data_IF_004629933853
#
_entry.id   IF_004629933853
#
_cell.length_a   1.000
_cell.length_b   1.000
_cell.length_c   1.000
_cell.angle_alpha   90.00
_cell.angle_beta   90.00
_cell.angle_gamma   90.00
#
_symmetry.space_group_name_H-M   'P 1'
#
loop_
_entity.id
_entity.type
_entity.pdbx_description
1 polymer ?
#
# COMPACT_ATOMS: atom_id res chain seq x y z
N UNK A 1 -87.52 -21.80 -29.43
CA UNK A 1 -88.09 -22.05 -28.59
C UNK A 1 -88.22 -20.96 -27.61
N UNK A 2 -89.34 -20.78 -26.82
CA UNK A 2 -89.11 -19.37 -25.69
C UNK A 2 -88.76 -19.94 -24.37
N UNK A 3 -87.88 -19.29 -24.15
CA UNK A 3 -87.14 -19.64 -22.64
C UNK A 3 -88.20 -19.25 -21.62
N UNK A 4 -89.93 -19.11 -21.86
CA UNK A 4 -90.76 -18.57 -21.14
C UNK A 4 -91.62 -19.75 -20.96
N UNK A 5 -92.12 -20.29 -19.45
CA UNK A 5 -93.11 -20.50 -19.18
C UNK A 5 -94.59 -19.77 -19.27
N UNK A 6 -95.43 -20.09 -19.85
CA UNK A 6 -96.44 -19.52 -20.44
C UNK A 6 -97.78 -20.29 -20.04
N UNK A 7 -98.67 -19.77 -18.70
CA UNK A 7 -100.01 -20.77 -18.68
C UNK A 7 -100.83 -19.53 -18.63
N UNK A 8 -102.11 -19.41 -19.62
CA UNK A 8 -103.12 -18.60 -19.69
C UNK A 8 -104.33 -19.96 -19.35
N UNK A 9 -104.82 -18.71 -18.64
CA UNK A 9 -106.56 -19.54 -18.64
C UNK A 9 -107.61 -18.48 -19.05
N UNK A 10 -108.81 -19.02 -19.94
CA UNK A 10 -109.77 -18.71 -20.55
C UNK A 10 -110.70 -18.23 -19.42
N UNK A 11 -111.83 -16.97 -19.24
CA UNK A 11 -112.91 -17.74 -18.65
C UNK A 11 -113.97 -18.77 -18.83
N UNK A 12 -113.94 -18.66 -20.08
CA UNK A 12 -114.14 -20.43 -20.46
C UNK A 12 -113.87 -21.51 -19.25
N UNK A 13 -112.52 -21.55 -18.83
CA UNK A 13 -111.60 -22.85 -18.04
C UNK A 13 -111.07 -22.99 -19.36
N UNK A 14 -110.56 -22.81 -20.28
CA UNK A 14 -109.58 -23.73 -20.72
C UNK A 14 -108.63 -22.79 -20.66
N UNK A 15 -107.20 -24.16 -20.11
CA UNK A 15 -106.22 -23.47 -19.58
C UNK A 15 -104.63 -23.91 -21.12
N UNK A 16 -104.81 -22.84 -21.52
CA UNK A 16 -103.34 -23.34 -22.59
C UNK A 16 -102.19 -23.10 -22.07
N UNK A 17 -101.49 -24.18 -21.87
CA UNK A 17 -99.78 -24.11 -21.44
C UNK A 17 -99.30 -23.86 -22.68
N UNK A 18 -98.22 -23.07 -22.77
CA UNK A 18 -97.05 -22.80 -23.78
C UNK A 18 -95.65 -22.98 -22.71
N UNK A 19 -95.58 -24.26 -22.75
CA UNK A 19 -93.33 -24.91 -22.16
C UNK A 19 -92.52 -24.87 -23.14
N UNK A 20 -91.45 -24.92 -23.32
CA UNK A 20 -90.42 -25.73 -24.26
C UNK A 20 -90.45 -26.91 -23.70
N UNK A 21 -90.66 -27.69 -24.99
CA UNK A 21 -90.20 -29.19 -24.83
C UNK A 21 -89.25 -29.64 -24.80
N UNK A 22 -88.20 -29.13 -24.00
CA UNK A 22 -86.94 -29.50 -23.47
C UNK A 22 -86.99 -29.13 -21.63
N UNK A 23 -88.23 -28.71 -21.54
CA UNK A 23 -88.36 -28.54 -20.20
C UNK A 23 -89.11 -29.20 -19.61
N UNK A 24 -89.25 -30.35 -18.67
CA UNK A 24 -89.92 -31.33 -18.00
C UNK A 24 -90.39 -30.97 -16.41
N UNK A 25 -89.59 -29.15 -16.18
CA UNK A 25 -90.53 -28.68 -14.71
C UNK A 25 -91.13 -27.62 -15.07
N UNK A 26 -92.18 -27.58 -14.58
CA UNK A 26 -92.84 -26.23 -14.54
C UNK A 26 -93.20 -25.83 -13.09
N UNK A 27 -93.62 -24.46 -12.53
CA UNK A 27 -93.65 -23.63 -11.78
C UNK A 27 -94.67 -24.22 -10.38
N UNK A 28 -94.24 -23.96 -9.12
CA UNK A 28 -95.09 -24.02 -8.35
C UNK A 28 -95.91 -23.07 -8.46
N UNK A 29 -97.52 -22.48 -8.81
CA UNK A 29 -98.08 -21.55 -9.22
C UNK A 29 -99.33 -21.91 -7.92
N UNK A 30 -99.17 -22.46 -6.73
CA UNK A 30 -99.26 -22.20 -5.76
C UNK A 30 -99.83 -20.15 -4.97
N UNK A 31 -98.75 -20.20 -5.18
CA UNK A 31 -98.58 -18.64 -4.25
C UNK A 31 -99.12 -17.99 -5.78
N UNK A 32 -100.05 -17.07 -5.02
CA UNK A 32 -100.01 -15.61 -5.86
C UNK A 32 -98.98 -14.62 -6.06
N UNK A 33 -99.12 -14.24 -7.66
CA UNK A 33 -98.08 -13.50 -8.24
C UNK A 33 -98.72 -12.61 -8.72
N UNK A 34 -99.98 -12.30 -8.56
CA UNK A 34 -100.58 -11.12 -8.96
C UNK A 34 -100.12 -9.59 -9.03
N UNK A 35 -99.95 -9.42 -7.61
CA UNK A 35 -98.93 -8.18 -7.10
C UNK A 35 -97.46 -7.68 -7.15
N UNK A 36 -96.80 -8.34 -8.38
CA UNK A 36 -95.48 -8.62 -8.79
C UNK A 36 -94.75 -9.76 -9.43
N UNK A 37 -93.64 -10.15 -9.64
CA UNK A 37 -92.96 -11.36 -9.93
C UNK A 37 -92.11 -11.60 -8.48
N UNK A 38 -92.56 -12.70 -8.26
CA UNK A 38 -92.25 -13.86 -7.06
C UNK A 38 -91.20 -14.48 -7.81
N UNK A 39 -90.29 -15.20 -6.59
CA UNK A 39 -89.34 -16.79 -7.19
C UNK A 39 -90.54 -17.91 -6.51
N UNK A 40 -90.45 -18.82 -7.08
CA UNK A 40 -91.16 -19.89 -6.62
C UNK A 40 -90.64 -21.11 -7.01
N UNK A 41 -90.61 -22.46 -6.45
CA UNK A 41 -90.03 -23.63 -7.09
C UNK A 41 -90.51 -24.13 -7.97
N UNK A 42 -89.96 -25.18 -8.66
CA UNK A 42 -90.70 -26.19 -9.32
C UNK A 42 -92.02 -27.09 -8.59
N UNK A 43 -92.33 -27.29 -9.65
CA UNK A 43 -94.34 -28.52 -9.13
C UNK A 43 -93.84 -29.69 -9.21
N UNK A 44 -92.57 -30.46 -9.55
CA UNK A 44 -92.16 -30.93 -9.37
C UNK A 44 -90.72 -31.91 -8.26
N UNK A 45 -91.02 -30.66 -7.35
CA UNK A 45 -89.83 -30.99 -5.92
C UNK A 45 -88.62 -30.54 -6.71
N UNK A 46 -88.01 -30.42 -7.84
CA UNK A 46 -86.87 -30.51 -8.47
C UNK A 46 -86.15 -29.07 -7.81
N UNK A 47 -85.14 -28.65 -7.89
CA UNK A 47 -84.14 -27.91 -7.25
C UNK A 47 -83.98 -26.41 -8.08
N UNK A 48 -85.28 -26.14 -9.31
CA UNK A 48 -85.13 -25.23 -10.16
C UNK A 48 -86.38 -24.58 -9.40
N UNK A 49 -85.86 -23.09 -9.13
CA UNK A 49 -86.23 -21.57 -8.99
C UNK A 49 -86.63 -21.32 -10.70
N UNK A 50 -88.11 -20.79 -10.46
CA UNK A 50 -88.65 -19.99 -11.25
C UNK A 50 -89.13 -18.48 -11.10
N UNK A 51 -89.03 -17.67 -11.51
CA UNK A 51 -89.61 -15.78 -11.42
C UNK A 51 -90.60 -16.17 -11.93
N UNK A 52 -91.96 -15.72 -11.49
CA UNK A 52 -93.21 -16.02 -12.41
C UNK A 52 -93.70 -14.71 -12.03
N UNK A 53 -94.75 -14.34 -12.82
CA UNK A 53 -95.39 -12.79 -12.69
C UNK A 53 -96.66 -13.08 -13.34
N UNK A 54 -98.04 -13.57 -12.58
CA UNK A 54 -99.20 -13.41 -13.06
C UNK A 54 -100.13 -11.89 -13.46
N UNK A 55 -100.49 -11.99 -14.71
CA UNK A 55 -101.39 -10.89 -15.21
C UNK A 55 -103.08 -11.24 -15.32
N UNK A 56 -104.01 -10.68 -14.82
CA UNK A 56 -105.30 -10.57 -14.85
C UNK A 56 -105.70 -9.57 -15.96
N UNK A 57 -106.04 -9.81 -17.14
CA UNK A 57 -107.20 -8.93 -18.51
C UNK A 57 -107.98 -9.70 -18.93
N UNK A 58 -109.27 -9.07 -19.04
CA UNK A 58 -110.72 -9.10 -19.35
C UNK A 58 -111.26 -10.69 -18.90
N UNK A 59 -110.90 -11.09 -17.52
CA UNK A 59 -111.22 -12.18 -17.32
C UNK A 59 -110.21 -13.20 -17.72
N UNK A 60 -109.07 -13.37 -18.13
CA UNK A 60 -108.00 -14.08 -18.69
C UNK A 60 -106.84 -14.05 -17.51
N UNK A 61 -106.92 -14.83 -17.22
CA UNK A 61 -105.33 -14.96 -16.15
C UNK A 61 -104.11 -15.61 -16.98
N UNK A 62 -102.92 -14.94 -17.22
CA UNK A 62 -101.66 -15.05 -18.02
C UNK A 62 -100.54 -15.30 -16.63
N UNK A 63 -100.21 -16.28 -16.94
CA UNK A 63 -98.96 -16.81 -16.25
C UNK A 63 -97.54 -17.15 -16.73
N UNK A 64 -96.40 -16.04 -16.59
CA UNK A 64 -95.34 -15.91 -17.20
C UNK A 64 -94.23 -16.52 -16.03
N UNK A 65 -93.44 -17.25 -16.37
CA UNK A 65 -92.27 -18.21 -16.07
C UNK A 65 -90.93 -17.75 -16.75
N UNK A 66 -90.00 -17.48 -15.49
CA UNK A 66 -88.56 -17.61 -16.18
C UNK A 66 -87.62 -18.48 -15.31
N UNK A 67 -86.97 -19.32 -15.76
CA UNK A 67 -85.98 -20.51 -14.64
C UNK A 67 -85.15 -19.15 -14.09
N UNK A 68 -84.65 -19.28 -12.78
CA UNK A 68 -83.39 -18.80 -12.45
C UNK A 68 -82.21 -19.16 -12.36
N UNK A 69 -81.97 -21.10 -12.52
CA UNK A 69 -81.27 -22.38 -12.31
C UNK A 69 -80.17 -21.67 -13.54
N UNK A 70 -80.02 -21.44 -14.84
CA UNK A 70 -79.90 -21.55 -15.73
C UNK A 70 -78.77 -19.78 -15.75
N UNK A 71 -78.90 -19.00 -14.65
CA UNK A 71 -78.37 -17.89 -14.25
C UNK A 71 -77.30 -18.03 -13.09
N UNK A 72 -78.09 -18.88 -12.07
CA UNK A 72 -77.31 -19.57 -10.61
C UNK A 72 -76.49 -19.97 -11.30
N UNK A 73 -76.35 -21.16 -11.95
CA UNK A 73 -74.93 -22.23 -12.64
C UNK A 73 -73.89 -20.77 -13.42
N UNK A 74 -74.50 -20.31 -14.57
CA UNK A 74 -73.16 -19.55 -14.86
C UNK A 74 -72.61 -18.71 -13.91
N UNK A 75 -73.56 -17.83 -13.18
CA UNK A 75 -72.75 -16.58 -12.02
C UNK A 75 -71.77 -17.31 -11.28
N UNK A 76 -72.05 -18.95 -10.47
CA UNK A 76 -71.60 -19.96 -9.93
C UNK A 76 -69.99 -20.21 -10.53
N UNK A 77 -70.27 -20.30 -12.05
CA UNK A 77 -69.08 -21.08 -12.83
C UNK A 77 -68.32 -19.49 -13.18
N UNK A 78 -69.10 -18.04 -13.44
CA UNK A 78 -67.79 -17.02 -13.52
C UNK A 78 -67.25 -16.84 -12.00
N UNK A 79 -67.90 -16.75 -10.95
CA UNK A 79 -67.37 -16.97 -9.90
C UNK A 79 -66.39 -17.78 -9.43
N UNK A 80 -66.17 -19.15 -10.02
CA UNK A 80 -65.17 -20.24 -9.45
C UNK A 80 -64.02 -20.04 -10.53
N UNK A 81 -64.31 -19.57 -12.19
CA UNK A 81 -63.58 -19.13 -12.76
C UNK A 81 -62.39 -17.74 -12.15
N UNK A 82 -63.10 -16.88 -11.98
CA UNK A 82 -62.90 -15.69 -11.14
C UNK A 82 -61.62 -15.69 -10.29
N UNK A 83 -62.05 -16.82 -9.46
CA UNK A 83 -61.43 -17.28 -8.11
C UNK A 83 -60.06 -18.16 -8.41
N UNK A 84 -60.66 -18.80 -9.38
CA UNK A 84 -59.13 -19.67 -10.26
C UNK A 84 -58.11 -18.99 -10.93
N UNK A 85 -58.64 -17.82 -11.65
CA UNK A 85 -57.49 -16.78 -12.07
C UNK A 85 -56.88 -16.03 -11.28
N UNK A 86 -57.28 -15.27 -10.11
CA UNK A 86 -57.15 -14.80 -8.89
C UNK A 86 -56.11 -15.51 -8.44
N UNK A 87 -56.07 -16.52 -8.16
CA UNK A 87 -55.51 -17.62 -7.49
C UNK A 87 -53.93 -18.06 -8.14
N UNK A 88 -53.87 -17.92 -9.68
CA UNK A 88 -52.93 -18.20 -10.42
C UNK A 88 -52.65 -17.07 -10.31
N UNK A 89 -52.78 -15.62 -10.63
CA UNK A 89 -52.38 -14.53 -10.82
C UNK A 89 -51.37 -14.23 -9.43
N UNK A 90 -51.73 -14.55 -8.15
CA UNK A 90 -51.76 -14.35 -7.10
C UNK A 90 -50.03 -14.82 -6.80
N UNK A 91 -50.31 -16.69 -7.05
CA UNK A 91 -48.86 -17.19 -7.31
C UNK A 91 -47.98 -16.50 -8.02
N UNK A 92 -48.38 -16.44 -9.43
CA UNK A 92 -46.94 -16.03 -10.38
C UNK A 92 -46.48 -14.50 -9.47
N UNK A 93 -47.61 -14.01 -8.99
CA UNK A 93 -46.78 -12.17 -8.36
C UNK A 93 -46.30 -12.90 -6.96
N UNK A 94 -46.64 -13.54 -6.07
CA UNK A 94 -45.83 -14.18 -5.15
C UNK A 94 -44.44 -14.49 -6.00
N UNK A 95 -44.34 -15.62 -6.35
CA UNK A 95 -43.28 -16.20 -7.37
C UNK A 95 -42.23 -15.21 -7.55
N UNK A 96 -42.42 -14.07 -8.00
CA UNK A 96 -41.76 -13.22 -9.21
C UNK A 96 -41.34 -12.25 -8.04
N UNK A 97 -42.50 -11.57 -6.88
CA UNK A 97 -41.84 -10.54 -5.82
C UNK A 97 -40.88 -11.66 -5.08
N UNK A 98 -40.84 -13.04 -4.83
CA UNK A 98 -40.00 -13.53 -3.86
C UNK A 98 -38.45 -13.72 -5.08
N UNK A 99 -38.42 -14.03 -6.38
CA UNK A 99 -37.21 -14.10 -6.84
C UNK A 99 -37.05 -12.76 -7.00
N UNK A 100 -37.60 -12.04 -7.76
CA UNK A 100 -36.69 -10.29 -7.65
C UNK A 100 -36.21 -9.63 -6.08
N UNK A 101 -37.07 -10.28 -4.91
CA UNK A 101 -36.46 -9.41 -3.53
C UNK A 101 -34.82 -10.80 -3.59
N UNK A 102 -35.16 -11.96 -3.21
CA UNK A 102 -34.16 -12.83 -3.74
C UNK A 102 -32.67 -12.82 -4.19
N UNK A 103 -33.19 -12.06 -5.79
CA UNK A 103 -31.87 -11.36 -6.67
C UNK A 103 -31.43 -10.18 -5.93
N UNK A 104 -32.01 -9.35 -5.44
CA UNK A 104 -31.63 -7.72 -5.48
C UNK A 104 -30.93 -7.76 -3.63
N UNK A 105 -31.49 -8.94 -2.77
CA UNK A 105 -30.40 -8.67 -1.50
C UNK A 105 -29.18 -9.93 -1.82
N UNK A 106 -28.85 -10.58 -2.49
CA UNK A 106 -27.75 -11.66 -3.07
C UNK A 106 -26.73 -10.73 -3.12
N UNK A 107 -26.63 -9.57 -3.23
CA UNK A 107 -25.34 -8.97 -3.02
C UNK A 107 -25.06 -8.22 -1.74
N UNK A 108 -26.08 -7.98 -0.85
CA UNK A 108 -25.48 -7.87 0.80
C UNK A 108 -25.21 -8.99 1.29
N UNK A 109 -25.39 -9.99 1.33
CA UNK A 109 -24.66 -11.50 1.41
C UNK A 109 -23.15 -11.73 0.87
N UNK A 110 -22.74 -11.41 0.26
CA UNK A 110 -21.96 -11.31 -0.40
C UNK A 110 -20.51 -10.30 -0.03
N UNK A 111 -21.09 -8.99 0.44
CA UNK A 111 -20.74 -7.88 1.05
C UNK A 111 -20.29 -8.83 2.39
N UNK A 112 -21.11 -9.21 2.98
CA UNK A 112 -21.22 -10.15 4.34
C UNK A 112 -20.05 -10.82 4.66
N UNK A 113 -20.04 -11.51 4.14
CA UNK A 113 -18.68 -13.00 3.85
C UNK A 113 -17.52 -12.29 3.47
N UNK A 114 -17.37 -10.97 2.17
CA UNK A 114 -16.15 -10.74 2.29
C UNK A 114 -16.05 -9.60 3.42
N UNK A 115 -16.69 -9.32 4.16
CA UNK A 115 -16.43 -8.29 5.47
C UNK A 115 -16.13 -9.44 6.33
N UNK A 116 -16.40 -10.12 6.78
CA UNK A 116 -16.36 -11.52 7.83
C UNK A 116 -14.58 -11.91 7.54
N UNK A 117 -14.49 -12.20 5.80
CA UNK A 117 -13.45 -12.93 5.63
C UNK A 117 -11.96 -11.70 6.27
N UNK A 118 -12.30 -10.33 5.77
CA UNK A 118 -11.40 -9.31 6.05
C UNK A 118 -11.71 -9.25 7.75
N UNK A 119 -12.00 -9.49 8.53
CA UNK A 119 -12.04 -9.36 9.82
C UNK A 119 -11.23 -10.63 10.49
N UNK A 120 -11.51 -11.76 9.30
CA UNK A 120 -10.49 -12.78 9.50
C UNK A 120 -9.02 -12.90 9.72
N UNK A 121 -8.71 -11.27 9.02
CA UNK A 121 -7.67 -11.28 8.61
C UNK A 121 -7.28 -11.16 7.17
N UNK A 122 -7.63 -11.49 5.81
CA UNK A 122 -7.51 -11.81 4.41
C UNK A 122 -7.84 -9.88 4.02
N UNK A 123 -7.20 -9.57 4.09
CA UNK A 123 -7.25 -8.22 3.55
C UNK A 123 -7.03 -8.08 2.04
N UNK A 124 -6.49 -8.89 1.40
CA UNK A 124 -6.24 -9.27 -0.40
C UNK A 124 -7.88 -9.29 -0.71
N UNK A 125 -8.68 -9.85 -0.19
CA UNK A 125 -10.27 -10.40 -0.59
C UNK A 125 -10.91 -8.70 -0.77
N UNK A 126 -11.81 -9.12 -2.16
CA UNK A 126 -12.24 -7.65 -2.71
C UNK A 126 -13.92 -7.92 -2.72
N UNK A 127 -14.72 -7.24 -2.43
CA UNK A 127 -16.06 -7.02 -3.11
C UNK A 127 -15.96 -6.74 -4.54
N UNK A 128 -17.09 -7.90 -4.74
CA UNK A 128 -17.23 -8.00 -6.41
C UNK A 128 -17.76 -6.55 -6.84
N UNK A 129 -16.94 -5.80 -8.04
CA UNK A 129 -17.01 -4.83 -8.88
C UNK A 129 -18.90 -5.40 -9.34
N UNK A 130 -19.67 -4.22 -8.99
CA UNK A 130 -20.86 -3.81 -9.61
C UNK A 130 -20.72 -2.09 -10.16
N UNK A 131 -22.40 -2.35 -11.04
CA UNK A 131 -22.70 -0.82 -11.36
C UNK A 131 -23.12 -0.04 -10.11
N UNK A 132 -22.02 0.89 -10.25
CA UNK A 132 -21.93 2.33 -9.28
C UNK A 132 -23.06 3.05 -9.21
N UNK A 133 -24.05 2.34 -10.33
CA UNK A 133 -25.49 3.73 -10.48
C UNK A 133 -26.35 3.19 -9.24
N UNK A 134 -26.15 1.78 -8.45
CA UNK A 134 -26.98 1.01 -7.60
C UNK A 134 -26.17 1.29 -6.26
N UNK A 135 -27.04 1.22 -5.08
CA UNK A 135 -26.77 2.13 -3.83
C UNK A 135 -25.40 0.37 -3.31
N UNK A 136 -25.84 -0.25 -3.48
CA UNK A 136 -24.85 -1.63 -3.67
C UNK A 136 -23.41 -1.11 -4.13
N UNK A 137 -23.35 -1.01 -5.46
CA UNK A 137 -22.37 -0.48 -6.51
C UNK A 137 -21.38 0.28 -5.41
N UNK A 138 -22.10 1.42 -5.36
CA UNK A 138 -21.61 2.79 -4.75
C UNK A 138 -21.01 2.49 -3.48
N UNK A 139 -21.68 1.28 -2.58
CA UNK A 139 -21.20 0.69 -1.38
C UNK A 139 -19.82 -0.27 -1.33
N UNK A 140 -20.03 -1.24 -2.87
CA UNK A 140 -18.39 -1.81 -3.28
C UNK A 140 -17.48 -1.02 -3.47
N UNK A 141 -17.33 -0.19 -4.16
CA UNK A 141 -16.66 0.78 -4.57
C UNK A 141 -16.13 1.56 -3.44
N UNK A 142 -16.63 1.76 -2.50
CA UNK A 142 -16.21 2.76 -1.06
C UNK A 142 -15.80 1.59 -0.32
N UNK A 143 -15.84 0.56 0.17
CA UNK A 143 -15.55 -0.22 1.07
C UNK A 143 -13.83 -1.21 -0.26
N UNK A 144 -13.80 -1.25 -1.03
CA UNK A 144 -12.86 -1.76 -1.59
C UNK A 144 -12.11 -0.26 -1.69
N UNK A 145 -12.07 1.11 -1.60
CA UNK A 145 -11.17 2.32 -1.49
C UNK A 145 -10.88 1.88 -0.46
N UNK A 146 -11.45 1.45 0.99
CA UNK A 146 -10.93 1.42 2.36
C UNK A 146 -10.15 1.13 2.59
N UNK A 147 -10.39 -0.13 2.00
CA UNK A 147 -9.70 -1.72 2.28
C UNK A 147 -8.06 -1.41 1.21
N UNK A 148 -7.90 -0.56 0.33
CA UNK A 148 -6.41 -0.26 -0.66
C UNK A 148 -5.73 0.97 0.54
N UNK A 149 -6.51 1.79 1.45
CA UNK A 149 -6.49 2.55 2.41
C UNK A 149 -5.58 1.54 3.44
N UNK A 150 -6.37 1.04 3.95
CA UNK A 150 -6.35 0.29 4.89
C UNK A 150 -4.60 -0.77 4.60
N UNK A 151 -4.56 -1.07 3.54
CA UNK A 151 -3.24 -2.30 3.05
C UNK A 151 -2.23 -0.65 2.96
N UNK A 152 -2.29 0.22 2.33
CA UNK A 152 -1.58 1.04 2.30
C UNK A 152 -0.81 1.46 3.52
N UNK A 153 -1.49 1.55 4.60
CA UNK A 153 -1.37 2.04 5.81
C UNK A 153 -0.03 1.22 6.69
N UNK A 154 -0.99 -0.45 6.18
CA UNK A 154 0.01 -1.53 6.80
C UNK A 154 1.32 -1.45 6.50
N UNK A 155 1.32 -1.82 5.17
CA UNK A 155 2.73 -1.71 3.96
C UNK A 155 3.62 -0.81 4.02
N UNK A 156 2.94 0.56 4.56
CA UNK A 156 3.57 1.53 4.78
C UNK A 156 4.70 1.43 6.26
N UNK A 157 3.25 0.73 7.47
CA UNK A 157 4.07 1.03 8.69
C UNK A 157 4.78 -0.33 8.75
N UNK A 158 5.21 -1.37 8.15
CA UNK A 158 5.79 -2.80 7.70
C UNK A 158 7.38 -2.12 7.50
N UNK A 159 7.21 -1.45 6.28
CA UNK A 159 8.85 -0.54 5.57
C UNK A 159 8.83 0.49 6.58
N UNK A 160 8.08 0.95 7.49
CA UNK A 160 8.92 2.08 9.00
C UNK A 160 9.11 0.47 9.74
N UNK A 161 9.06 -0.19 10.08
CA UNK A 161 9.47 -0.67 10.91
C UNK A 161 10.80 -1.74 10.83
N UNK A 162 11.08 -2.13 9.35
CA UNK A 162 11.91 -2.62 8.82
C UNK A 162 13.24 -1.71 8.88
N UNK A 163 12.84 -0.41 8.60
CA UNK A 163 13.53 0.82 8.40
C UNK A 163 14.41 0.79 9.78
N UNK A 164 13.56 1.17 11.03
CA UNK A 164 13.75 1.24 11.48
C UNK A 164 14.74 -0.07 12.45
N UNK A 165 14.17 -1.33 12.49
CA UNK A 165 14.98 -2.17 12.85
C UNK A 165 16.24 -2.06 11.85
N UNK A 166 16.61 -2.17 11.09
CA UNK A 166 18.04 -1.89 10.23
C UNK A 166 18.64 -1.01 10.82
N UNK A 167 18.30 0.26 10.99
CA UNK A 167 19.15 1.62 11.70
C UNK A 167 18.99 0.90 13.37
N UNK A 168 18.49 0.46 13.58
CA UNK A 168 18.73 -0.30 15.47
C UNK A 168 19.86 -1.76 15.57
N UNK A 169 20.20 -1.90 13.93
CA UNK A 169 21.04 -3.30 14.21
C UNK A 169 22.44 -2.42 13.18
N UNK A 170 22.48 -1.35 12.47
CA UNK A 170 23.45 -0.22 12.14
C UNK A 170 23.97 -0.18 13.82
N UNK A 171 22.84 0.86 14.55
CA UNK A 171 23.57 1.71 15.56
C UNK A 171 24.36 0.87 16.54
N UNK A 172 23.37 -0.54 16.82
CA UNK A 172 24.28 -1.46 18.09
C UNK A 172 25.62 -2.14 17.40
N UNK A 173 25.97 -2.44 16.16
CA UNK A 173 27.00 -2.73 15.59
C UNK A 173 28.07 -1.36 15.61
N UNK A 174 27.95 -0.48 15.07
CA UNK A 174 28.31 0.88 15.39
C UNK A 174 28.97 0.87 17.02
N UNK A 175 28.11 0.88 17.85
CA UNK A 175 28.58 0.96 19.39
C UNK A 175 29.32 -0.20 19.69
N UNK A 176 28.83 -1.20 19.54
CA UNK A 176 29.60 -2.56 19.67
C UNK A 176 31.71 -2.04 19.03
N UNK A 177 31.63 -1.80 17.56
CA UNK A 177 32.92 -1.53 16.94
C UNK A 177 33.60 -0.40 17.53
N UNK A 178 32.92 0.93 17.84
CA UNK A 178 33.25 1.63 18.95
C UNK A 178 33.81 1.40 20.07
N UNK A 179 33.42 0.22 20.92
CA UNK A 179 33.70 -0.10 22.39
C UNK A 179 34.78 -0.34 22.22
N UNK A 180 35.32 -1.73 21.54
CA UNK A 180 36.26 -2.17 21.00
C UNK A 180 37.65 -1.47 20.56
N UNK A 181 37.33 -0.65 19.72
CA UNK A 181 38.03 0.39 19.40
C UNK A 181 39.05 1.25 20.16
N UNK A 182 38.32 1.32 21.51
CA UNK A 182 38.42 2.50 22.38
C UNK A 182 38.81 2.16 23.35
N UNK A 183 38.53 0.18 23.71
CA UNK A 183 39.07 -0.66 24.65
C UNK A 183 40.68 -0.43 24.57
N UNK A 184 40.85 -0.96 22.90
CA UNK A 184 42.21 -1.53 22.76
C UNK A 184 43.58 -0.04 23.36
N UNK A 185 43.09 0.71 22.87
CA UNK A 185 44.32 2.20 23.62
C UNK A 185 44.35 2.70 24.65
N UNK A 186 42.95 2.30 25.73
CA UNK A 186 43.46 2.49 26.73
C UNK A 186 43.74 1.35 28.04
N UNK A 187 44.01 -0.03 27.27
CA UNK A 187 44.41 -1.01 27.77
C UNK A 187 45.99 -1.08 27.47
N UNK A 188 46.42 -0.15 26.74
CA UNK A 188 48.09 0.26 25.86
C UNK A 188 48.27 1.38 27.25
N UNK A 189 48.04 2.34 27.48
CA UNK A 189 47.90 3.11 28.33
C UNK A 189 47.72 2.40 29.28
N UNK A 190 47.02 1.41 29.98
CA UNK A 190 47.07 1.22 30.94
C UNK A 190 48.37 0.17 31.50
N UNK A 191 48.60 -0.39 30.34
CA UNK A 191 49.55 -1.29 30.75
C UNK A 191 50.90 -0.17 30.74
N UNK A 192 51.24 0.80 29.86
CA UNK A 192 52.67 1.74 30.09
C UNK A 192 52.90 1.84 31.58
N UNK A 193 51.30 2.51 32.22
CA UNK A 193 51.55 2.98 33.51
C UNK A 193 51.85 2.06 34.32
N UNK A 194 51.54 0.40 34.00
CA UNK A 194 51.84 -0.43 34.51
C UNK A 194 52.74 -0.91 34.93
N UNK A 195 53.89 -0.90 33.91
CA UNK A 195 55.60 -1.20 33.41
C UNK A 195 56.52 -0.45 34.10
N UNK A 196 55.79 1.14 33.83
CA UNK A 196 56.41 2.01 34.94
C UNK A 196 56.32 1.87 36.57
N UNK A 197 55.13 2.04 37.28
CA UNK A 197 55.06 1.50 38.21
C UNK A 197 55.59 0.12 38.77
N UNK A 198 56.19 -0.88 38.24
CA UNK A 198 56.41 -2.11 38.50
C UNK A 198 58.03 -1.63 38.57
N UNK A 199 58.60 -0.44 37.44
CA UNK A 199 60.57 -0.33 37.40
C UNK A 199 60.62 -0.77 36.28
N UNK A 200 59.57 -1.63 35.22
CA UNK A 200 60.24 -2.44 34.53
C UNK A 200 60.41 -1.49 32.74
N UNK A 201 59.79 -0.43 32.75
CA UNK A 201 59.96 0.75 31.93
C UNK A 201 60.65 2.08 32.92
N UNK A 202 62.04 2.33 32.65
CA UNK A 202 62.74 3.90 33.12
C UNK A 202 62.83 4.96 32.65
N UNK A 203 62.59 5.02 31.15
CA UNK A 203 62.31 6.05 30.04
C UNK A 203 61.24 6.63 30.24
N UNK A 204 61.40 7.57 30.59
CA UNK A 204 59.78 8.42 31.25
C UNK A 204 59.50 8.96 29.93
N UNK A 205 60.57 9.48 29.14
CA UNK A 205 59.90 10.27 27.66
C UNK A 205 59.45 9.62 26.94
N UNK A 206 60.17 8.31 26.43
CA UNK A 206 59.45 7.30 25.68
C UNK A 206 58.07 6.82 26.41
N UNK A 207 57.88 6.82 27.40
CA UNK A 207 56.91 6.34 28.02
C UNK A 207 55.89 7.28 27.71
N UNK A 208 55.95 8.81 28.38
CA UNK A 208 54.77 9.82 27.78
C UNK A 208 54.63 9.99 26.38
N UNK A 209 55.38 9.97 25.81
CA UNK A 209 54.90 10.12 24.02
C UNK A 209 54.23 8.62 23.70
N UNK A 210 54.52 7.72 24.04
CA UNK A 210 53.34 6.49 23.94
C UNK A 210 52.36 7.10 24.38
N UNK A 211 51.92 7.37 25.93
CA UNK A 211 50.66 8.11 26.72
C UNK A 211 50.04 8.72 25.23
N UNK A 212 50.75 9.59 24.94
CA UNK A 212 50.38 10.90 24.56
C UNK A 212 49.97 10.58 23.19
N UNK A 213 50.68 9.96 22.06
CA UNK A 213 50.23 9.47 21.30
C UNK A 213 48.67 8.55 21.20
N UNK A 214 48.55 7.30 22.30
CA UNK A 214 47.72 7.46 22.54
C UNK A 214 46.02 7.65 22.83
N UNK A 215 46.36 8.74 23.65
CA UNK A 215 45.33 9.86 23.99
C UNK A 215 45.07 10.39 22.79
N UNK A 216 45.80 10.85 22.06
CA UNK A 216 45.79 11.55 21.02
C UNK A 216 44.77 10.60 19.93
N UNK A 217 45.18 9.57 19.86
CA UNK A 217 44.57 8.69 18.67
C UNK A 217 42.93 8.56 19.37
N UNK A 218 42.96 8.65 20.35
CA UNK A 218 41.24 8.21 20.80
C UNK A 218 40.77 9.77 20.78
N UNK A 219 41.87 10.37 21.21
CA UNK A 219 40.86 12.33 20.89
C UNK A 219 40.27 11.62 19.24
N UNK A 220 40.62 11.95 18.56
CA UNK A 220 40.71 11.45 16.87
C UNK A 220 39.18 10.94 16.44
N UNK A 221 39.65 9.46 17.54
CA UNK A 221 38.40 8.13 17.22
C UNK A 221 37.58 8.87 17.82
N UNK A 222 37.18 9.37 18.92
CA UNK A 222 36.25 10.70 19.24
C UNK A 222 35.68 10.95 18.65
N UNK A 223 36.27 12.19 18.06
CA UNK A 223 35.51 13.01 17.02
C UNK A 223 34.93 12.58 15.42
N UNK A 224 35.86 11.71 15.35
CA UNK A 224 34.81 10.70 14.33
C UNK A 224 33.71 9.91 14.24
N UNK A 225 33.82 9.20 15.38
CA UNK A 225 32.69 9.25 16.22
C UNK A 225 31.41 9.79 16.52
N UNK A 226 31.52 11.11 16.63
CA UNK A 226 30.74 12.16 16.68
C UNK A 226 30.15 12.79 15.55
N UNK A 227 31.04 12.91 14.99
CA UNK A 227 30.95 13.21 13.13
C UNK A 227 29.79 12.18 12.64
N UNK A 228 30.24 11.08 12.20
CA UNK A 228 29.10 10.05 12.03
C UNK A 228 27.71 10.05 12.49
N UNK A 229 27.72 10.18 13.92
CA UNK A 229 26.36 10.36 14.67
C UNK A 229 25.83 11.86 13.97
N UNK A 230 26.45 12.29 13.94
CA UNK A 230 26.03 14.23 13.49
C UNK A 230 25.29 13.92 12.20
N UNK A 231 26.22 12.77 11.53
CA UNK A 231 25.53 13.15 9.71
C UNK A 231 24.24 11.96 9.53
N UNK A 232 24.29 10.73 10.75
CA UNK A 232 23.44 10.36 10.65
C UNK A 232 21.80 10.70 11.42
N UNK A 233 22.36 12.16 12.18
CA UNK A 233 21.00 12.79 12.45
C UNK A 233 20.50 13.89 11.59
N UNK A 234 20.78 13.64 10.30
CA UNK A 234 21.07 14.74 9.36
C UNK A 234 20.60 16.02 9.09
N UNK A 235 21.86 16.63 10.09
CA UNK A 235 21.71 18.06 10.33
C UNK A 235 22.04 18.66 8.96
N UNK A 236 21.28 19.54 8.72
CA UNK A 236 22.11 20.40 7.46
C UNK A 236 22.94 21.04 7.52
N UNK A 237 24.19 20.57 6.11
CA UNK A 237 25.14 21.14 5.79
C UNK A 237 25.58 22.50 5.50
N UNK A 238 26.49 23.53 5.52
CA UNK A 238 26.28 24.65 5.04
C UNK A 238 26.25 24.49 3.37
N UNK A 239 25.59 25.23 2.81
CA UNK A 239 25.18 25.24 1.30
C UNK A 239 26.03 26.79 1.07
N UNK A 240 27.24 26.14 0.74
CA UNK A 240 27.81 27.52 0.07
C UNK A 240 28.69 27.42 -1.30
N UNK A 241 29.18 28.11 -2.11
CA UNK A 241 30.04 27.75 -3.13
C UNK A 241 31.60 27.48 -2.83
N UNK A 242 31.52 26.10 -3.08
CA UNK A 242 33.56 25.86 -2.73
C UNK A 242 34.11 25.45 -3.70
N UNK A 243 35.22 25.91 -3.88
CA UNK A 243 36.03 25.72 -4.98
C UNK A 243 36.98 24.80 -4.57
N UNK A 244 36.77 23.55 -5.10
CA UNK A 244 37.47 22.57 -4.93
C UNK A 244 39.05 22.22 -5.30
N UNK A 245 39.53 23.10 -6.11
CA UNK A 245 41.14 23.12 -6.27
C UNK A 245 41.44 23.76 -5.00
N UNK A 246 40.98 24.56 -4.73
CA UNK A 246 41.31 25.30 -3.46
C UNK A 246 41.41 24.54 -2.25
N UNK A 247 40.51 23.61 -2.56
CA UNK A 247 40.22 22.81 -1.22
C UNK A 247 41.38 21.69 -1.13
N UNK A 248 41.46 20.83 -2.67
CA UNK A 248 42.37 20.20 -2.54
C UNK A 248 44.51 20.71 -3.19
N UNK A 249 44.52 21.87 -3.10
CA UNK A 249 45.87 22.94 -2.64
C UNK A 249 46.13 22.81 -1.45
N UNK A 250 45.08 23.56 -0.33
CA UNK A 250 45.25 23.11 1.16
C UNK A 250 45.79 21.76 1.59
N UNK A 251 45.10 20.80 1.01
CA UNK A 251 44.98 19.72 1.68
C UNK A 251 46.46 19.30 1.26
N UNK A 252 47.24 19.39 -0.40
CA UNK A 252 48.26 19.13 -0.84
C UNK A 252 49.73 19.65 -0.37
N UNK A 253 49.48 20.85 0.33
CA UNK A 253 50.04 21.88 1.02
C UNK A 253 50.41 21.05 2.34
N UNK A 254 49.16 21.00 3.32
CA UNK A 254 49.24 20.27 4.81
C UNK A 254 49.90 18.94 4.62
N UNK A 255 49.80 18.06 3.18
CA UNK A 255 50.61 16.57 3.01
C UNK A 255 51.76 16.97 2.78
N UNK A 256 52.12 17.97 2.72
CA UNK A 256 54.03 18.18 2.07
C UNK A 256 54.76 18.51 3.31
N UNK A 257 53.69 19.15 3.93
CA UNK A 257 54.26 19.75 5.82
C UNK A 257 54.44 18.94 6.48
N UNK A 258 53.57 17.36 6.60
CA UNK A 258 53.79 16.50 7.45
C UNK A 258 54.18 15.66 6.87
N UNK A 259 54.56 14.76 5.86
CA UNK A 259 55.59 14.07 5.03
C UNK A 259 56.56 14.71 3.90
N UNK A 260 57.47 15.46 4.49
CA UNK A 260 58.49 16.68 3.50
C UNK A 260 59.45 15.39 2.26
N UNK A 261 59.49 14.25 2.47
CA UNK A 261 60.11 13.23 1.70
C UNK A 261 59.39 12.02 0.61
N UNK A 262 58.14 13.19 0.82
CA UNK A 262 57.22 12.41 0.06
C UNK A 262 56.79 13.02 -1.21
N UNK A 263 56.39 12.36 -2.55
CA UNK A 263 55.94 13.34 -3.52
C UNK A 263 54.38 12.87 -3.81
N UNK A 264 53.72 14.37 -3.55
CA UNK A 264 52.40 14.96 -3.57
C UNK A 264 52.16 15.83 -4.47
N UNK A 265 51.66 15.89 -5.67
CA UNK A 265 51.56 16.80 -7.12
C UNK A 265 49.71 16.71 -7.08
N UNK A 266 49.60 18.26 -7.06
CA UNK A 266 48.29 18.49 -7.54
C UNK A 266 47.94 19.07 -9.52
N UNK A 267 47.50 18.22 -9.58
CA UNK A 267 47.22 18.23 -11.01
C UNK A 267 45.75 18.75 -11.86
N UNK A 268 46.07 19.43 -12.62
CA UNK A 268 44.66 20.01 -13.52
C UNK A 268 44.11 18.60 -14.06
N UNK A 269 42.77 18.27 -14.33
CA UNK A 269 42.07 17.02 -14.96
C UNK A 269 41.15 17.65 -15.85
N UNK A 270 41.99 18.77 -16.64
CA UNK A 270 40.63 19.12 -17.67
C UNK A 270 38.80 18.90 -17.86
N UNK A 271 37.92 19.76 -18.23
CA UNK A 271 36.49 19.36 -18.19
C UNK A 271 36.31 20.83 -18.82
N UNK A 272 34.90 20.93 -18.40
CA UNK A 272 33.98 22.36 -18.99
C UNK A 272 33.77 22.69 -17.87
N UNK A 273 34.11 24.20 -17.89
CA UNK A 273 33.68 25.02 -16.10
C UNK A 273 34.77 24.77 -15.38
N UNK A 274 34.66 25.41 -14.21
CA UNK A 274 35.14 25.54 -12.97
C UNK A 274 35.09 24.16 -12.22
N UNK A 275 35.59 23.72 -11.12
CA UNK A 275 35.34 22.62 -9.85
C UNK A 275 34.68 22.85 -9.05
N UNK A 276 33.97 24.45 -9.00
CA UNK A 276 32.93 24.79 -8.46
C UNK A 276 31.83 23.83 -7.91
N UNK A 277 31.86 23.34 -6.33
CA UNK A 277 29.98 22.95 -6.28
C UNK A 277 29.54 23.45 -4.64
N UNK A 278 28.49 23.19 -4.72
CA UNK A 278 27.94 23.79 -3.56
C UNK A 278 27.53 22.89 -2.37
N UNK A 279 27.98 23.10 -1.28
CA UNK A 279 28.47 22.39 -0.03
C UNK A 279 28.77 23.15 1.33
N UNK A 280 29.64 22.13 2.09
CA UNK A 280 30.17 22.42 3.61
C UNK A 280 32.11 22.71 2.94
N UNK A 281 32.51 23.40 3.13
CA UNK A 281 33.74 23.70 2.93
C UNK A 281 34.68 22.85 3.68
N UNK A 282 34.35 22.46 4.79
CA UNK A 282 35.35 21.97 6.09
C UNK A 282 35.04 21.22 5.58
N UNK A 283 33.57 20.26 5.00
CA UNK A 283 33.14 18.61 4.93
C UNK A 283 34.41 17.70 4.33
N UNK A 284 34.27 19.70 2.44
CA UNK A 284 34.63 18.76 1.46
C UNK A 284 36.40 18.97 1.98
N UNK A 285 36.83 19.77 2.47
CA UNK A 285 38.21 19.51 2.65
C UNK A 285 38.87 18.46 3.76
N UNK A 286 37.77 17.93 4.61
CA UNK A 286 37.96 16.77 5.85
C UNK A 286 38.07 15.25 4.37
N UNK A 287 36.68 15.40 3.82
CA UNK A 287 36.76 14.30 2.94
C UNK A 287 38.37 14.39 2.03
N UNK A 288 39.00 15.64 1.52
CA UNK A 288 40.27 15.45 1.25
C UNK A 288 41.48 15.10 1.65
N UNK A 289 41.47 15.33 2.54
CA UNK A 289 42.36 15.26 3.70
C UNK A 289 42.54 13.59 4.01
N UNK A 290 41.52 13.40 4.30
CA UNK A 290 41.27 11.80 4.76
C UNK A 290 41.82 10.62 3.75
N UNK A 291 41.25 11.76 2.46
CA UNK A 291 42.15 10.40 1.19
C UNK A 291 43.10 10.65 0.54
N UNK A 292 43.90 11.96 1.48
CA UNK A 292 45.75 12.24 0.99
C UNK A 292 46.14 11.47 2.31
N UNK A 293 45.81 11.84 3.27
CA UNK A 293 46.20 11.07 4.76
C UNK A 293 46.20 9.27 4.43
N UNK A 294 45.07 8.98 3.69
CA UNK A 294 45.26 7.70 3.60
C UNK A 294 46.27 7.13 2.95
N UNK A 295 46.24 7.69 1.59
CA UNK A 295 47.54 7.68 0.24
C UNK A 295 48.91 7.40 1.03
N UNK A 296 49.15 8.39 1.92
CA UNK A 296 50.43 8.73 2.55
C UNK A 296 50.90 7.36 3.71
N UNK A 297 49.86 7.43 4.76
CA UNK A 297 49.62 6.36 5.40
C UNK A 297 50.00 4.58 5.33
N UNK A 298 49.22 4.34 4.00
CA UNK A 298 49.54 2.97 3.51
C UNK A 298 50.01 2.59 2.21
N UNK A 299 50.77 3.34 2.02
CA UNK A 299 51.82 3.61 0.86
C UNK A 299 53.14 3.28 0.77
N UNK A 300 54.38 2.85 0.89
CA UNK A 300 55.72 3.04 1.23
C UNK A 300 56.19 4.50 1.26
N UNK A 301 57.61 4.86 1.48
CA UNK A 301 57.99 6.28 1.41
C UNK A 301 58.27 6.73 -0.15
N UNK A 302 58.70 5.60 -0.79
CA UNK A 302 58.79 6.14 -2.30
C UNK A 302 57.81 5.99 -3.36
N UNK A 303 56.67 5.70 -2.86
CA UNK A 303 55.73 5.71 -3.32
C UNK A 303 54.79 7.73 -4.03
N UNK A 304 54.34 7.40 -4.81
CA UNK A 304 53.95 9.21 -5.60
C UNK A 304 52.36 9.07 -5.10
N UNK A 305 52.44 9.96 -4.85
CA UNK A 305 50.49 10.65 -4.24
C UNK A 305 50.25 11.55 -5.20
N UNK A 306 49.24 11.57 -6.39
CA UNK A 306 48.35 12.46 -6.66
C UNK A 306 47.11 12.77 -6.73
N UNK A 307 47.04 14.34 -6.23
CA UNK A 307 45.43 14.80 -6.20
C UNK A 307 45.15 15.27 -7.79
N UNK A 308 44.28 14.98 -8.28
CA UNK A 308 43.78 15.77 -9.81
C UNK A 308 42.25 15.97 -9.54
N UNK A 309 42.18 17.16 -9.91
CA UNK A 309 40.62 18.40 -9.77
C UNK A 309 40.81 18.19 -11.06
N UNK A 310 39.17 17.88 -11.31
CA UNK A 310 38.70 18.60 -12.85
C UNK A 310 36.93 18.38 -12.80
N UNK A 311 36.26 18.51 -13.62
CA UNK A 311 34.90 18.26 -13.91
C UNK A 311 34.67 17.73 -15.23
N UNK A 312 33.55 16.95 -14.81
CA UNK A 312 32.28 16.64 -16.18
C UNK A 312 31.40 17.38 -16.42
N UNK A 313 30.76 17.10 -17.38
CA UNK A 313 29.60 18.37 -17.68
C UNK A 313 28.18 18.24 -16.62
N UNK A 314 28.31 17.33 -15.56
CA UNK A 314 27.73 17.68 -14.66
C UNK A 314 27.99 17.04 -12.83
N UNK A 315 29.36 17.27 -13.42
CA UNK A 315 29.86 16.99 -11.65
C UNK A 315 31.37 17.69 -11.50
N UNK A 316 32.04 17.97 -10.40
CA UNK A 316 33.13 18.25 -10.29
C UNK A 316 34.14 16.99 -9.48
N UNK A 317 35.32 16.62 -10.20
CA UNK A 317 35.70 15.59 -9.84
C UNK A 317 37.12 15.51 -8.77
N UNK A 318 37.11 14.62 -7.77
CA UNK A 318 38.48 14.56 -6.94
C UNK A 318 39.39 13.63 -6.95
N UNK A 319 40.40 12.92 -7.60
CA UNK A 319 40.72 11.72 -7.78
C UNK A 319 42.11 12.15 -6.55
N UNK A 320 42.27 11.18 -5.74
CA UNK A 320 43.55 10.38 -4.93
C UNK A 320 44.24 9.84 -5.52
N UNK A 321 45.25 9.76 -6.20
CA UNK A 321 45.53 8.07 -6.57
C UNK A 321 47.09 8.11 -6.34
N UNK A 322 47.31 6.90 -5.66
CA UNK A 322 48.68 6.32 -5.24
C UNK A 322 49.48 5.54 -5.93
N UNK A 323 50.62 5.19 -5.94
CA UNK A 323 51.46 3.92 -6.55
C UNK A 323 52.08 2.95 -5.68
N UNK A 324 50.80 2.77 -4.42
CA UNK A 324 51.16 1.87 -3.63
C UNK A 324 50.98 0.27 -3.83
N UNK A 325 51.07 -0.69 -2.83
CA UNK A 325 50.58 -2.02 -3.33
C UNK A 325 48.89 -2.41 -3.98
N UNK A 326 48.40 -1.38 -3.91
CA UNK A 326 46.64 -1.28 -4.11
C UNK A 326 46.45 -2.68 -3.00
N UNK A 327 45.27 -2.95 -3.67
CA UNK A 327 44.05 -3.86 -2.91
C UNK A 327 43.45 -4.64 -3.58
N UNK A 328 43.40 -5.70 -2.86
CA UNK A 328 42.50 -6.89 -3.71
C UNK A 328 40.83 -6.44 -3.73
N UNK A 329 39.69 -7.05 -4.56
CA UNK A 329 38.71 -6.60 -4.82
C UNK A 329 37.99 -7.32 -3.66
N UNK A 330 37.86 -8.01 -2.88
CA UNK A 330 37.17 -8.11 -1.35
C UNK A 330 37.30 -7.17 -1.28
N UNK A 331 38.96 -6.86 -0.27
CA UNK A 331 39.09 -5.73 0.10
C UNK A 331 38.44 -4.27 -0.56
N UNK A 332 38.46 -3.93 -1.80
CA UNK A 332 38.31 -3.24 -2.48
C UNK A 332 36.43 -2.28 -2.54
N UNK A 333 35.61 -3.50 -2.06
CA UNK A 333 33.92 -3.57 -2.25
C UNK A 333 33.94 -3.73 -0.32
N UNK A 334 35.02 -3.80 0.32
CA UNK A 334 34.25 -3.49 1.66
C UNK A 334 35.10 -1.96 2.34
N UNK A 335 35.95 -1.44 1.60
CA UNK A 335 37.02 -0.15 2.24
C UNK A 335 36.30 0.86 2.45
N UNK A 336 34.92 1.05 2.50
CA UNK A 336 34.25 2.35 2.81
C UNK A 336 33.50 1.88 3.99
N UNK A 337 33.04 0.67 4.62
CA UNK A 337 32.87 0.03 5.73
C UNK A 337 33.32 0.40 6.87
N UNK A 338 32.77 1.02 7.87
CA UNK A 338 33.42 1.52 8.98
C UNK A 338 33.77 0.34 10.05
N UNK A 339 35.21 0.78 10.49
CA UNK A 339 36.30 -0.25 11.25
C UNK A 339 36.77 -1.14 10.20
N UNK A 340 36.56 -1.20 8.77
CA UNK A 340 37.22 -1.81 8.09
C UNK A 340 38.63 -1.72 7.77
N UNK A 341 39.56 -2.83 7.68
CA UNK A 341 40.72 -2.62 7.57
C UNK A 341 41.58 -3.78 6.90
N UNK A 342 42.01 -3.83 5.40
CA UNK A 342 42.29 -4.82 4.64
C UNK A 342 43.66 -5.70 4.87
N UNK A 343 43.93 -5.36 6.43
CA UNK A 343 45.28 -5.40 6.44
C UNK A 343 45.34 -5.52 8.25
N UNK A 344 45.46 -6.99 8.79
CA UNK A 344 45.55 -6.41 10.24
C UNK A 344 46.62 -6.65 10.95
N UNK A 345 47.88 -7.19 10.30
CA UNK A 345 49.04 -7.77 10.70
C UNK A 345 49.78 -6.58 10.90
N UNK A 346 50.04 -5.42 10.08
CA UNK A 346 51.55 -4.81 9.83
C UNK A 346 51.18 -3.22 10.45
N UNK A 347 49.95 -2.98 10.64
CA UNK A 347 49.26 -1.49 10.71
C UNK A 347 49.02 -0.84 12.10
N UNK A 348 49.52 -2.22 13.42
CA UNK A 348 48.99 -1.83 14.77
C UNK A 348 49.44 -0.81 15.27
N UNK A 349 50.63 -0.51 14.79
CA UNK A 349 51.77 1.07 15.27
C UNK A 349 51.61 2.38 14.41
N UNK A 350 50.90 2.03 13.63
CA UNK A 350 50.49 3.42 12.77
C UNK A 350 49.22 3.47 12.44
N UNK A 351 48.22 2.67 12.08
CA UNK A 351 46.88 2.58 11.76
C UNK A 351 46.15 3.29 12.50
N UNK A 352 45.28 3.92 11.54
CA UNK A 352 43.89 4.97 12.19
C UNK A 352 42.99 3.64 12.52
N UNK A 353 41.73 3.99 12.42
CA UNK A 353 40.68 3.41 13.59
C UNK A 353 39.89 2.60 12.85
N UNK A 354 40.20 3.01 11.02
CA UNK A 354 39.01 2.61 9.88
C UNK A 354 38.12 3.27 9.63
N UNK A 355 37.88 4.66 10.18
CA UNK A 355 36.47 5.42 10.30
C UNK A 355 36.99 6.08 8.76
N UNK A 356 38.21 6.82 8.46
CA UNK A 356 38.49 7.88 7.16
C UNK A 356 37.49 7.78 5.98
N UNK A 357 37.81 6.42 5.75
CA UNK A 357 36.83 6.21 4.28
C UNK A 357 35.12 6.35 4.54
N UNK A 358 34.72 5.60 5.81
CA UNK A 358 33.42 5.31 5.76
C UNK A 358 32.95 7.32 5.86
N UNK A 359 33.79 7.68 6.46
CA UNK A 359 33.32 9.10 6.89
C UNK A 359 33.17 9.88 5.39
N UNK A 360 34.55 9.50 4.63
CA UNK A 360 34.63 10.07 3.24
C UNK A 360 33.28 9.98 2.03
N UNK A 361 33.04 8.46 2.51
CA UNK A 361 31.69 8.14 1.87
C UNK A 361 30.24 8.55 2.26
N UNK A 362 30.61 8.94 3.77
CA UNK A 362 29.59 9.57 4.49
C UNK A 362 29.01 11.09 3.99
N UNK A 363 29.92 12.05 4.07
CA UNK A 363 30.29 13.04 3.51
C UNK A 363 30.30 13.34 2.28
N UNK A 364 30.28 12.91 1.11
CA UNK A 364 30.15 12.96 0.11
C UNK A 364 28.64 12.47 -0.17
N UNK A 365 28.06 11.34 0.18
CA UNK A 365 26.45 10.84 0.13
C UNK A 365 25.75 12.50 0.72
N UNK A 366 26.08 13.15 1.86
CA UNK A 366 25.52 14.20 2.48
C UNK A 366 25.70 15.28 1.69
N UNK A 367 26.71 15.38 0.13
CA UNK A 367 26.51 16.24 -0.83
C UNK A 367 26.07 16.26 -2.10
N UNK A 368 25.12 14.59 -2.17
CA UNK A 368 24.62 14.30 -2.81
C UNK A 368 25.80 13.44 -4.46
N UNK A 369 27.03 13.57 -4.07
CA UNK A 369 27.70 12.98 -4.26
C UNK A 369 28.17 11.50 -4.56
N UNK A 370 29.46 10.89 -5.30
CA UNK A 370 29.45 9.68 -5.14
C UNK A 370 31.30 9.06 -5.21
N UNK A 371 31.40 8.37 -4.05
CA UNK A 371 32.82 8.02 -4.30
C UNK A 371 33.03 6.32 -4.55
N UNK A 372 34.28 6.11 -5.46
CA UNK A 372 34.41 4.91 -6.01
C UNK A 372 35.96 4.24 -5.66
N UNK A 373 36.48 3.90 -6.05
CA UNK A 373 38.05 2.68 -5.81
C UNK A 373 37.84 2.65 -7.19
N UNK A 374 39.16 2.62 -7.59
CA UNK A 374 39.93 2.40 -8.87
C UNK A 374 41.00 1.28 -8.26
N UNK A 375 41.40 -0.02 -7.66
CA UNK A 375 42.66 -0.55 -7.54
C UNK A 375 42.65 -1.66 -7.99
N UNK A 376 44.33 -2.53 -8.41
CA UNK A 376 44.89 -3.50 -8.55
C UNK A 376 45.96 -3.75 -7.40
N UNK A 377 46.25 -4.81 -7.72
CA UNK A 377 47.03 -5.40 -6.50
C UNK A 377 48.71 -5.31 -7.38
N UNK A 378 49.55 -4.74 -6.85
CA UNK A 378 51.40 -4.16 -6.96
C UNK A 378 50.88 -2.82 -8.47
N UNK A 379 49.57 -2.02 -8.37
CA UNK A 379 49.29 -1.37 -9.21
C UNK A 379 48.82 0.41 -8.47
N UNK A 380 48.76 0.35 -7.56
CA UNK A 380 48.04 1.09 -6.60
C UNK A 380 46.64 1.32 -6.28
N UNK A 381 46.38 2.60 -5.84
CA UNK A 381 44.71 2.74 -5.68
C UNK A 381 44.59 4.44 -6.28
N UNK A 382 43.08 4.58 -6.78
CA UNK A 382 42.82 5.71 -7.17
C UNK A 382 41.44 5.29 -6.38
N UNK A 383 41.21 6.57 -5.52
CA UNK A 383 39.65 7.46 -5.11
C UNK A 383 39.54 8.20 -5.95
N UNK A 384 38.16 7.92 -6.68
CA UNK A 384 36.94 9.38 -7.16
C UNK A 384 35.85 9.81 -6.49
N UNK A 385 36.17 11.07 -6.21
CA UNK A 385 35.06 11.94 -5.74
C UNK A 385 34.33 12.50 -6.93
N UNK A 386 33.09 11.89 -6.91
CA UNK A 386 32.20 12.96 -7.60
C UNK A 386 30.95 13.98 -7.19
N UNK A 387 31.25 15.13 -6.83
CA UNK A 387 30.03 15.79 -6.95
C UNK A 387 28.99 16.49 -7.51
N UNK A 388 27.88 16.91 -7.53
CA UNK A 388 27.35 17.45 -8.59
C UNK A 388 27.44 19.07 -8.56
N UNK A 389 27.51 19.57 -9.68
CA UNK A 389 27.59 21.20 -9.49
C UNK A 389 26.66 21.59 -10.82
N UNK A 390 25.81 22.91 -10.19
CA UNK A 390 25.27 23.61 -11.22
C UNK A 390 25.72 23.89 -12.43
N UNK A 391 25.16 23.67 -13.32
CA UNK A 391 25.61 23.78 -15.20
C UNK A 391 25.42 24.78 -15.25
N UNK A 392 24.96 26.18 -14.68
CA UNK A 392 24.72 27.53 -15.17
C UNK A 392 25.79 28.62 -14.58
N UNK A 393 26.84 27.77 -14.29
CA UNK A 393 28.14 28.67 -14.38
C UNK A 393 29.22 29.03 -15.28
N UNK A 394 28.91 28.57 -16.47
CA UNK A 394 29.71 28.57 -17.63
C UNK A 394 29.36 30.30 -17.88
#
# INVERSE_FOLDING_TARGET
PSPFFVRTVTPDGRVIILNDKSTTTEPDLSKDSTNGPITVGSSDGSDVNWRVLTTVRDGTTTTIGVRLTDNEQTVDDLVGLQLGIGLVVLLILGGAAYFVVRRSLRPLVEVEETAAAIAAGDLHRRVPERDDRTEVGRLSVALNGMLAQIQHAFAATEASEESARRSEEKMRRFVGDASHELRTPLTTIRGFAELYRQGAMTDTETLMNRIEGEASRMGLLVEDLLMLARLDEQRPLENKPVDLLAVAADSVQAARAIAPDRTVELQMAGGPGLPEVHGDEARLRQVVANLVGNAIKHTPPDAQVTVRVGTTENSAVVEVSDTGQGLSDEDAARIFERFYRADTSRTRETGGAGLGLSIVSALVAAHDGTVSVETSLGQGTTFRVELPRDPKDD
#
